data_IF_182768821804
#
_entry.id   IF_182768821804
#
_cell.length_a   1.000
_cell.length_b   1.000
_cell.length_c   1.000
_cell.angle_alpha   90.00
_cell.angle_beta   90.00
_cell.angle_gamma   90.00
#
_symmetry.space_group_name_H-M   'P 1'
#
loop_
_entity.id
_entity.type
_entity.pdbx_description
1 polymer ?
#
# COMPACT_ATOMS: atom_id res chain seq x y z
N UNK A 1 29.08 -17.02 -10.06
CA UNK A 1 27.58 -16.37 -9.65
C UNK A 1 26.41 -17.59 -10.13
N UNK A 2 26.81 -18.33 -11.05
CA UNK A 2 26.01 -19.11 -11.91
C UNK A 2 25.73 -20.69 -10.41
N UNK A 3 26.44 -20.88 -9.75
CA UNK A 3 27.15 -22.05 -8.88
C UNK A 3 25.73 -20.96 -7.78
N UNK A 4 25.73 -20.06 -7.44
CA UNK A 4 24.64 -19.28 -6.43
C UNK A 4 23.37 -18.71 -7.42
N UNK A 5 23.07 -19.06 -8.32
CA UNK A 5 21.59 -18.84 -9.05
C UNK A 5 21.30 -20.23 -9.00
N UNK A 6 22.16 -21.00 -9.54
CA UNK A 6 21.55 -22.76 -9.78
C UNK A 6 21.18 -23.39 -8.04
N UNK A 7 22.16 -22.61 -6.75
CA UNK A 7 21.50 -23.01 -5.61
C UNK A 7 20.29 -22.30 -5.16
N UNK A 8 20.07 -21.32 -5.63
CA UNK A 8 18.55 -20.75 -5.69
C UNK A 8 17.18 -20.70 -6.26
N UNK A 9 18.14 -21.76 -7.84
CA UNK A 9 16.74 -22.28 -8.43
C UNK A 9 16.71 -23.56 -7.66
N UNK A 10 17.61 -24.47 -7.42
CA UNK A 10 17.08 -25.26 -6.30
C UNK A 10 16.11 -25.37 -5.12
N UNK A 11 16.63 -24.05 -4.58
CA UNK A 11 15.74 -23.33 -3.19
C UNK A 11 14.14 -23.36 -3.71
N UNK A 12 13.70 -22.71 -5.05
CA UNK A 12 12.68 -22.26 -5.80
C UNK A 12 12.00 -23.88 -6.22
N UNK A 13 12.71 -25.06 -6.51
CA UNK A 13 11.67 -26.28 -7.08
C UNK A 13 11.72 -27.16 -5.67
N UNK A 14 12.22 -27.04 -4.94
CA UNK A 14 12.63 -27.73 -3.36
C UNK A 14 10.80 -26.91 -2.23
N UNK A 15 10.80 -26.01 -2.77
CA UNK A 15 9.97 -24.73 -2.58
C UNK A 15 10.47 -24.41 -0.94
N UNK A 16 11.35 -24.53 -0.75
CA UNK A 16 12.06 -23.71 0.56
C UNK A 16 12.18 -21.96 0.21
N UNK A 17 12.27 -21.79 -1.31
CA UNK A 17 12.05 -20.22 -1.56
C UNK A 17 11.12 -19.99 -2.47
N UNK A 18 10.35 -18.97 -2.28
CA UNK A 18 9.35 -18.34 -3.46
C UNK A 18 10.11 -18.00 -4.96
N UNK A 19 9.13 -18.05 -6.07
CA UNK A 19 9.95 -17.47 -7.11
C UNK A 19 9.97 -16.01 -6.88
N UNK A 20 9.30 -15.53 -6.22
CA UNK A 20 9.22 -13.47 -5.98
C UNK A 20 10.84 -13.37 -5.04
N UNK A 21 11.00 -14.42 -4.35
CA UNK A 21 11.99 -13.72 -3.71
C UNK A 21 13.40 -14.04 -4.35
N UNK A 22 13.51 -15.27 -5.00
CA UNK A 22 14.36 -15.25 -6.01
C UNK A 22 14.28 -14.62 -6.84
N UNK A 23 13.39 -13.93 -7.69
CA UNK A 23 13.71 -12.91 -8.05
C UNK A 23 14.15 -11.78 -7.48
N UNK A 24 13.67 -11.13 -6.56
CA UNK A 24 14.27 -10.38 -5.42
C UNK A 24 16.03 -10.16 -5.54
N UNK A 25 16.02 -11.31 -5.09
CA UNK A 25 17.17 -11.75 -4.89
C UNK A 25 18.82 -11.29 -6.13
N UNK A 26 17.91 -12.41 -7.16
CA UNK A 26 18.69 -11.97 -8.39
C UNK A 26 18.45 -10.37 -9.00
N UNK A 27 17.14 -9.63 -8.31
CA UNK A 27 17.77 -8.03 -8.62
C UNK A 27 18.19 -7.17 -7.98
N UNK A 28 18.59 -7.95 -6.83
CA UNK A 28 19.58 -6.35 -5.69
C UNK A 28 21.06 -7.26 -6.09
N UNK A 29 21.44 -8.41 -6.66
CA UNK A 29 22.73 -8.64 -7.15
C UNK A 29 22.89 -7.89 -8.02
N UNK A 30 22.14 -8.19 -9.04
CA UNK A 30 22.38 -7.77 -10.72
C UNK A 30 22.25 -5.65 -10.57
N UNK A 31 21.55 -4.97 -9.75
CA UNK A 31 21.59 -4.06 -9.23
C UNK A 31 23.12 -3.36 -8.74
N UNK A 32 23.56 -4.49 -7.75
CA UNK A 32 24.73 -4.52 -7.27
C UNK A 32 26.26 -4.22 -8.18
N UNK A 33 26.11 -5.51 -9.02
CA UNK A 33 26.79 -5.56 -9.98
C UNK A 33 26.93 -4.79 -10.98
N UNK A 34 25.46 -3.86 -11.26
CA UNK A 34 25.72 -2.59 -12.11
C UNK A 34 26.24 -1.64 -11.72
N UNK A 35 26.01 -1.39 -10.66
CA UNK A 35 26.47 0.02 -9.66
C UNK A 35 27.83 -0.31 -9.86
N UNK A 36 29.01 -1.56 -9.50
CA UNK A 36 29.99 -1.54 -9.72
C UNK A 36 30.57 -1.81 -10.66
N UNK A 37 29.82 -1.96 -12.06
CA UNK A 37 30.84 -2.15 -13.06
C UNK A 37 30.28 -0.45 -13.73
N UNK A 38 30.15 0.16 -13.67
CA UNK A 38 30.03 1.76 -14.04
C UNK A 38 31.04 2.56 -13.91
N UNK A 39 31.16 2.89 -15.56
CA UNK A 39 32.25 3.62 -15.30
C UNK A 39 32.51 4.84 -14.83
N UNK A 40 31.29 5.17 -14.90
CA UNK A 40 31.56 6.99 -14.16
C UNK A 40 31.20 7.16 -12.60
N UNK A 41 31.26 6.14 -12.11
CA UNK A 41 31.55 6.09 -10.72
C UNK A 41 32.51 5.00 -9.60
N UNK A 42 33.77 5.57 -10.18
CA UNK A 42 34.80 4.63 -9.18
C UNK A 42 34.97 2.89 -9.54
N UNK A 43 34.83 2.47 -10.78
CA UNK A 43 34.58 1.29 -10.88
C UNK A 43 35.53 0.44 -9.62
N UNK A 44 34.75 -0.46 -8.70
CA UNK A 44 35.59 -1.68 -8.15
C UNK A 44 36.27 -2.14 -9.05
N UNK A 45 37.65 -2.10 -8.85
CA UNK A 45 38.64 -3.14 -9.37
C UNK A 45 38.29 -4.31 -9.63
N UNK A 46 38.28 -5.13 -10.87
CA UNK A 46 37.83 -6.12 -11.16
C UNK A 46 35.85 -6.75 -11.31
N UNK A 47 35.73 -5.84 -11.29
CA UNK A 47 34.14 -5.76 -12.04
C UNK A 47 33.74 -5.06 -12.94
N UNK A 48 33.72 -6.09 -14.07
CA UNK A 48 33.94 -5.20 -15.80
C UNK A 48 32.64 -5.53 -16.15
N UNK A 49 31.84 -6.49 -15.73
CA UNK A 49 30.16 -6.37 -16.13
C UNK A 49 29.52 -6.99 -15.03
N UNK A 50 28.23 -6.79 -15.30
CA UNK A 50 27.08 -7.97 -14.64
C UNK A 50 27.26 -9.34 -14.78
N UNK A 51 27.53 -10.01 -14.21
CA UNK A 51 27.46 -11.62 -14.51
C UNK A 51 25.97 -11.88 -14.64
N UNK A 52 25.41 -11.28 -14.54
CA UNK A 52 24.12 -11.70 -14.24
C UNK A 52 23.13 -11.49 -15.08
N UNK A 53 22.38 -12.47 -16.27
CA UNK A 53 22.03 -12.44 -17.45
C UNK A 53 20.30 -11.57 -17.22
N UNK A 54 20.19 -10.85 -18.30
CA UNK A 54 19.17 -10.19 -18.73
C UNK A 54 17.43 -10.87 -17.97
N UNK A 55 17.26 -11.88 -18.41
CA UNK A 55 16.41 -13.13 -18.57
C UNK A 55 16.22 -14.46 -17.05
N UNK A 56 16.87 -14.00 -16.34
CA UNK A 56 17.40 -14.83 -15.17
C UNK A 56 15.79 -15.01 -13.81
N UNK A 57 15.04 -14.32 -14.08
CA UNK A 57 13.91 -14.24 -13.40
C UNK A 57 12.67 -15.14 -13.63
N UNK A 58 12.48 -16.01 -12.61
CA UNK A 58 11.36 -16.76 -12.68
C UNK A 58 9.69 -16.16 -12.69
N UNK A 59 8.97 -17.05 -13.07
CA UNK A 59 7.58 -16.61 -13.32
C UNK A 59 7.06 -16.68 -12.33
N UNK A 60 6.56 -15.10 -11.33
CA UNK A 60 5.89 -14.95 -10.54
C UNK A 60 4.47 -15.13 -10.76
N UNK A 61 3.71 -15.74 -9.74
CA UNK A 61 2.05 -15.32 -9.57
C UNK A 61 1.88 -14.43 -9.51
N UNK A 62 0.75 -13.90 -10.80
CA UNK A 62 0.42 -12.90 -11.02
C UNK A 62 -0.25 -11.96 -9.70
N UNK A 63 -0.35 -10.73 -9.91
CA UNK A 63 -0.57 -9.48 -8.54
C UNK A 63 -2.13 -10.53 -8.51
N UNK A 64 -2.30 -9.77 -7.23
CA UNK A 64 -3.63 -10.33 -6.85
C UNK A 64 -4.82 -9.05 -7.27
N UNK A 65 -5.86 -10.11 -7.68
CA UNK A 65 -6.75 -9.52 -8.31
C UNK A 65 -7.32 -8.34 -7.54
N UNK A 66 -8.02 -7.13 -8.21
CA UNK A 66 -8.73 -6.09 -7.81
C UNK A 66 -10.10 -6.62 -6.78
N UNK A 67 -9.97 -5.86 -5.78
CA UNK A 67 -11.17 -6.11 -4.47
C UNK A 67 -12.81 -5.88 -5.93
N UNK A 68 -13.39 -7.25 -5.99
CA UNK A 68 -14.92 -7.20 -6.27
C UNK A 68 -15.51 -6.02 -5.28
N UNK A 69 -16.55 -5.30 -6.20
CA UNK A 69 -17.15 -4.30 -5.30
C UNK A 69 -18.60 -4.35 -4.53
N UNK A 70 -18.71 -5.88 -4.67
CA UNK A 70 -19.26 -6.64 -3.95
C UNK A 70 -18.71 -7.32 -2.29
N UNK A 71 -17.12 -7.17 -2.73
CA UNK A 71 -16.52 -7.44 -2.07
C UNK A 71 -16.64 -6.63 -0.64
N UNK A 72 -15.92 -5.42 -1.37
CA UNK A 72 -15.51 -4.40 -0.33
C UNK A 72 -16.84 -3.96 0.27
N UNK A 73 -18.13 -3.86 -0.26
CA UNK A 73 -19.81 -3.52 0.23
C UNK A 73 -19.70 -4.54 1.14
N UNK A 74 -19.48 -5.71 1.17
CA UNK A 74 -19.49 -6.86 2.38
C UNK A 74 -19.02 -6.55 3.26
N UNK A 75 -17.61 -6.16 3.57
CA UNK A 75 -16.75 -5.76 4.64
C UNK A 75 -17.02 -4.59 5.10
N UNK A 76 -17.32 -3.45 4.54
CA UNK A 76 -18.09 -2.03 5.03
C UNK A 76 -19.18 -2.49 5.56
N UNK A 77 -20.28 -3.19 5.34
CA UNK A 77 -21.34 -3.42 5.87
C UNK A 77 -21.50 -4.16 7.48
N UNK A 78 -20.21 -5.73 7.39
CA UNK A 78 -20.14 -5.95 8.82
C UNK A 78 -19.37 -5.31 9.64
N UNK A 79 -17.98 -3.81 9.21
CA UNK A 79 -17.99 -2.59 10.00
C UNK A 79 -18.78 -2.19 10.56
N UNK A 80 -19.64 -1.63 9.48
CA UNK A 80 -21.24 -0.45 9.78
C UNK A 80 -21.78 -1.09 10.79
N UNK A 81 -22.25 -2.62 10.93
CA UNK A 81 -23.20 -3.40 11.95
C UNK A 81 -22.23 -3.20 13.55
N UNK A 82 -20.86 -3.64 13.20
CA UNK A 82 -20.26 -3.43 14.65
C UNK A 82 -20.38 -1.61 15.03
N UNK A 83 -20.05 -0.82 13.89
CA UNK A 83 -20.17 0.28 14.37
C UNK A 83 -21.27 1.39 15.21
N UNK A 84 -22.96 0.68 14.60
CA UNK A 84 -23.71 0.65 15.22
C UNK A 84 -24.36 0.60 16.69
N UNK A 85 -23.53 -0.52 16.68
CA UNK A 85 -23.35 -1.21 18.49
C UNK A 85 -22.73 -0.67 18.83
N UNK A 86 -22.07 0.77 18.72
CA UNK A 86 -21.32 1.43 19.92
C UNK A 86 -19.80 1.12 19.88
N UNK A 87 -19.35 0.71 18.58
CA UNK A 87 -17.69 0.55 18.61
C UNK A 87 -16.85 1.78 18.16
N UNK A 88 -16.46 2.16 18.96
CA UNK A 88 -15.41 3.59 18.42
C UNK A 88 -14.41 3.24 17.55
N UNK A 89 -14.14 1.74 17.51
CA UNK A 89 -12.81 1.04 16.99
C UNK A 89 -13.57 0.45 15.76
N UNK A 90 -14.72 0.00 15.85
CA UNK A 90 -15.08 0.10 14.52
C UNK A 90 -15.64 1.57 13.43
N UNK A 91 -16.35 2.29 14.30
CA UNK A 91 -16.22 3.70 13.39
C UNK A 91 -14.91 4.01 12.84
N UNK A 92 -13.58 4.01 13.36
CA UNK A 92 -12.36 4.57 12.48
C UNK A 92 -12.22 3.19 11.84
N UNK A 93 -11.81 2.02 12.09
CA UNK A 93 -11.55 0.90 11.15
C UNK A 93 -12.60 1.37 9.85
N UNK A 94 -13.84 1.76 9.65
CA UNK A 94 -14.78 1.71 8.55
C UNK A 94 -14.17 3.02 7.99
N UNK A 95 -13.51 4.17 8.32
CA UNK A 95 -13.23 5.16 7.58
C UNK A 95 -12.02 4.86 7.38
N UNK A 96 -10.77 4.39 8.24
CA UNK A 96 -9.89 3.60 7.75
C UNK A 96 -10.04 2.72 6.48
N UNK A 97 -10.52 1.72 5.96
CA UNK A 97 -10.72 0.60 5.14
C UNK A 97 -11.21 1.85 3.68
N UNK A 98 -12.57 2.39 4.32
CA UNK A 98 -12.98 3.37 2.98
C UNK A 98 -11.80 4.20 2.41
N UNK A 99 -11.71 5.14 3.46
CA UNK A 99 -10.58 5.89 3.20
C UNK A 99 -9.30 5.63 2.78
N UNK A 100 -9.03 4.45 2.52
CA UNK A 100 -8.03 3.64 1.96
C UNK A 100 -8.14 3.72 0.46
N UNK A 101 -9.45 2.81 -0.06
CA UNK A 101 -10.09 2.50 -1.04
C UNK A 101 -9.82 4.20 -1.47
N UNK A 102 -11.01 5.00 -1.34
CA UNK A 102 -11.47 6.58 -1.94
C UNK A 102 -9.55 7.02 -2.04
N UNK A 103 -8.69 7.16 -1.54
CA UNK A 103 -7.59 7.89 -1.39
C UNK A 103 -6.60 7.06 -2.35
N UNK A 104 -6.51 5.96 -2.52
CA UNK A 104 -5.62 4.87 -3.47
C UNK A 104 -4.24 4.82 -2.49
N UNK A 105 -4.63 5.50 -1.36
CA UNK A 105 -2.93 5.74 -0.98
C UNK A 105 -2.02 4.92 -0.35
N UNK A 106 -0.82 4.87 0.03
CA UNK A 106 -0.20 3.56 0.30
C UNK A 106 -0.60 4.03 2.17
N UNK A 107 -0.29 2.36 2.91
CA UNK A 107 -0.53 2.07 4.15
C UNK A 107 0.65 3.51 4.87
N UNK A 108 1.44 3.40 4.32
CA UNK A 108 2.53 4.63 5.44
C UNK A 108 1.93 5.95 5.12
N UNK A 109 1.41 6.50 4.09
CA UNK A 109 0.72 7.69 3.52
C UNK A 109 -0.73 7.68 4.84
N UNK A 110 -1.65 7.00 4.87
CA UNK A 110 -2.70 6.44 5.47
C UNK A 110 -2.25 6.56 6.85
N UNK A 111 -1.51 5.98 7.30
CA UNK A 111 -1.13 5.85 9.11
C UNK A 111 -0.11 7.27 9.42
N UNK A 112 -0.10 8.20 8.65
CA UNK A 112 0.64 9.39 8.72
C UNK A 112 -0.39 10.88 8.32
N UNK A 113 -1.55 10.46 7.79
CA UNK A 113 -2.44 11.60 8.07
C UNK A 113 -2.79 12.50 9.09
N UNK A 114 -2.49 13.62 9.34
CA UNK A 114 -3.37 14.55 9.95
C UNK A 114 -3.91 15.19 9.60
N UNK A 115 -4.89 15.72 10.58
CA UNK A 115 -5.99 16.96 10.69
C UNK A 115 -5.64 18.13 9.51
N UNK A 116 -4.53 18.46 9.77
CA UNK A 116 -3.72 19.48 8.96
C UNK A 116 -3.13 19.09 6.91
N UNK A 117 -3.42 17.74 7.52
CA UNK A 117 -3.38 17.30 6.04
C UNK A 117 -4.66 17.61 4.99
N UNK A 118 -5.56 17.60 5.25
CA UNK A 118 -7.45 18.08 5.22
C UNK A 118 -7.93 19.29 5.02
N UNK A 119 -7.99 20.00 3.78
CA UNK A 119 -8.60 21.19 3.92
C UNK A 119 -9.67 21.18 3.27
N UNK A 120 -10.81 21.86 3.74
CA UNK A 120 -12.21 21.71 3.19
C UNK A 120 -12.08 22.55 2.03
N UNK A 121 -13.07 22.48 1.27
CA UNK A 121 -13.45 23.33 -0.11
C UNK A 121 -14.71 23.62 0.13
N UNK A 122 -15.08 24.38 -0.60
CA UNK A 122 -16.70 24.80 -1.14
C UNK A 122 -17.46 23.31 -1.81
N UNK A 123 -16.85 22.52 -2.60
CA UNK A 123 -17.03 21.51 -2.97
C UNK A 123 -15.85 21.01 -3.24
N UNK A 124 -16.10 19.79 -1.65
CA UNK A 124 -15.35 18.48 -1.33
C UNK A 124 -14.25 19.24 -0.57
N UNK A 125 -12.73 18.62 -0.73
CA UNK A 125 -11.81 18.82 -0.33
C UNK A 125 -10.90 18.93 -0.73
N UNK A 126 -9.41 18.75 -0.58
CA UNK A 126 -8.05 18.60 -0.67
C UNK A 126 -7.64 17.38 0.36
N UNK A 127 -6.29 16.28 -0.38
CA UNK A 127 -6.04 15.64 0.79
C UNK A 127 -4.51 15.65 0.89
N UNK A 128 -3.70 16.01 1.62
CA UNK A 128 -2.33 16.22 1.08
C UNK A 128 -1.56 14.73 1.88
N UNK A 129 -0.79 14.19 0.87
CA UNK A 129 -0.08 12.53 1.11
C UNK A 129 1.32 12.77 1.02
N UNK A 130 2.13 12.46 2.28
CA UNK A 130 3.44 12.80 1.77
C UNK A 130 3.75 11.26 1.78
N UNK A 131 4.72 10.84 0.02
CA UNK A 131 5.05 10.29 -0.40
C UNK A 131 6.41 9.56 -0.07
N UNK A 132 7.31 8.64 -0.72
CA UNK A 132 8.38 7.92 -0.63
C UNK A 132 8.99 9.21 -0.80
N UNK A 133 10.17 9.56 0.10
CA UNK A 133 11.44 10.56 0.17
C UNK A 133 10.70 11.76 0.54
N UNK A 134 9.46 12.09 0.98
CA UNK A 134 8.63 13.24 1.63
C UNK A 134 8.39 14.22 0.58
N UNK A 135 8.26 13.94 -0.73
CA UNK A 135 7.71 14.07 -1.93
C UNK A 135 5.91 14.07 -1.82
N UNK A 136 5.51 15.67 -1.37
CA UNK A 136 3.84 15.85 -0.96
C UNK A 136 3.44 15.38 -2.65
N UNK A 137 2.14 15.10 -2.47
CA UNK A 137 1.11 15.26 -3.65
C UNK A 137 -0.67 15.65 -2.81
N UNK A 138 -0.89 16.40 -3.68
CA UNK A 138 -2.44 16.41 -3.51
C UNK A 138 -3.26 15.69 -3.73
N UNK A 139 -4.27 14.90 -3.35
CA UNK A 139 -5.57 14.75 -4.01
C UNK A 139 -7.00 15.11 -3.64
N UNK A 140 -7.80 15.45 -4.55
CA UNK A 140 -8.86 16.77 -4.80
C UNK A 140 -10.21 15.21 -4.08
N UNK A 141 -10.87 15.44 -3.35
CA UNK A 141 -12.07 14.75 -2.70
C UNK A 141 -13.34 15.17 -2.66
N UNK A 142 -14.66 14.26 -2.89
CA UNK A 142 -15.67 14.58 -3.11
C UNK A 142 -15.75 15.45 -1.73
N UNK A 143 -17.31 15.32 -1.27
CA UNK A 143 -17.83 15.97 -0.40
C UNK A 143 -17.98 15.20 0.82
N UNK A 144 -18.78 13.86 -0.08
CA UNK A 144 -19.07 12.49 0.61
C UNK A 144 -17.44 11.79 1.45
N UNK A 145 -16.48 11.88 0.41
CA UNK A 145 -15.44 12.00 1.04
C UNK A 145 -14.86 12.45 2.44
N UNK A 146 -14.79 13.43 2.28
CA UNK A 146 -14.50 14.63 2.92
C UNK A 146 -15.41 14.60 4.50
N UNK A 147 -16.92 14.46 3.82
CA UNK A 147 -17.51 13.97 4.98
C UNK A 147 -17.14 12.91 6.60
N UNK A 148 -16.69 11.80 4.80
CA UNK A 148 -16.59 10.40 5.74
C UNK A 148 -15.31 11.02 6.76
N UNK A 149 -14.39 11.42 6.14
CA UNK A 149 -12.83 11.87 7.05
C UNK A 149 -13.06 12.45 8.27
N UNK A 150 -14.15 13.79 8.24
CA UNK A 150 -14.78 14.34 9.14
C UNK A 150 -15.97 13.68 10.17
N UNK A 151 -16.04 12.26 9.48
CA UNK A 151 -16.88 11.67 10.97
C UNK A 151 -16.44 11.05 11.57
N UNK A 152 -14.82 11.07 11.66
CA UNK A 152 -14.22 10.94 12.87
C UNK A 152 -14.04 11.36 14.39
N UNK A 153 -14.87 13.16 14.23
CA UNK A 153 -14.70 14.19 15.15
C UNK A 153 -13.00 14.62 14.46
N UNK A 154 -13.26 16.01 13.77
CA UNK A 154 -12.01 16.89 13.73
C UNK A 154 -11.00 17.15 14.89
N UNK A 155 -10.02 16.78 14.48
CA UNK A 155 -8.73 17.17 16.23
C UNK A 155 -8.47 18.47 15.82
N UNK A 156 -7.29 18.73 16.21
CA UNK A 156 -6.45 19.51 16.36
C UNK A 156 -5.92 19.51 14.91
N UNK A 157 -5.06 20.49 14.27
CA UNK A 157 -4.36 20.31 13.11
C UNK A 157 -3.23 19.44 13.04
N UNK A 158 -2.46 19.32 14.04
CA UNK A 158 -1.30 17.93 14.37
C UNK A 158 -1.80 17.17 14.98
N UNK A 159 -3.25 16.85 15.02
CA UNK A 159 -3.31 15.54 15.54
C UNK A 159 -3.36 14.76 14.05
N UNK A 160 -3.24 13.21 14.88
CA UNK A 160 -3.61 12.10 13.60
C UNK A 160 -5.19 11.82 13.25
N UNK A 161 -5.07 11.68 12.22
CA UNK A 161 -6.39 11.29 11.73
C UNK A 161 -6.50 9.83 12.25
N UNK A 162 -6.08 9.10 12.50
CA UNK A 162 -5.67 7.27 12.69
C UNK A 162 -4.91 7.34 13.67
N UNK A 163 -5.11 8.06 14.96
CA UNK A 163 -4.88 7.59 16.38
C UNK A 163 -4.40 6.14 16.92
N UNK A 164 -3.19 5.92 17.80
CA UNK A 164 -3.09 5.07 18.07
C UNK A 164 -3.27 4.64 19.69
N UNK A 165 -4.24 3.63 19.95
CA UNK A 165 -4.77 3.92 21.45
C UNK A 165 -3.81 2.97 22.22
N UNK A 166 -2.68 2.55 21.94
CA UNK A 166 -1.60 1.70 22.61
C UNK A 166 -0.25 2.72 22.58
N UNK A 167 -0.03 3.39 21.97
CA UNK A 167 0.87 4.40 21.74
C UNK A 167 0.62 6.11 21.76
N UNK A 168 1.07 7.06 21.88
CA UNK A 168 1.38 8.30 21.74
C UNK A 168 1.99 8.47 20.03
N UNK A 169 0.88 8.32 18.98
CA UNK A 169 1.30 8.35 17.48
C UNK A 169 0.17 7.60 16.95
N UNK A 170 0.65 7.21 15.68
CA UNK A 170 -0.27 6.86 14.63
C UNK A 170 -0.57 5.45 15.02
N UNK A 171 -1.68 5.12 13.89
CA UNK A 171 -1.72 3.75 13.34
C UNK A 171 -0.21 3.15 12.87
N UNK A 172 0.51 1.79 13.52
CA UNK A 172 1.44 1.07 12.89
C UNK A 172 0.69 0.56 11.52
N UNK A 173 1.52 0.58 10.17
CA UNK A 173 1.11 -0.31 9.47
C UNK A 173 0.48 -1.76 9.54
N UNK A 174 1.18 -1.93 10.56
CA UNK A 174 0.98 -3.67 10.98
C UNK A 174 -0.57 -3.45 11.64
N UNK A 175 -0.93 -2.96 12.56
CA UNK A 175 -1.82 -2.33 12.99
C UNK A 175 -2.87 -2.61 12.21
N UNK A 176 -2.94 -1.39 11.13
CA UNK A 176 -3.95 -1.18 9.88
C UNK A 176 -3.68 -2.52 9.14
N UNK A 177 -3.08 -2.89 8.58
CA UNK A 177 -3.37 -4.33 8.48
C UNK A 177 -3.46 -5.30 8.94
N UNK A 178 -3.42 -5.86 10.37
CA UNK A 178 -3.88 -6.77 10.83
C UNK A 178 -5.50 -6.39 11.04
N UNK A 179 -5.66 -5.41 11.35
CA UNK A 179 -7.49 -4.72 11.14
C UNK A 179 -8.00 -5.24 9.81
N UNK A 180 -7.42 -4.76 8.99
CA UNK A 180 -8.09 -4.91 7.36
C UNK A 180 -8.26 -6.44 7.40
N UNK A 181 -7.02 -7.47 7.84
CA UNK A 181 -7.21 -9.04 7.41
C UNK A 181 -8.27 -9.10 8.72
N UNK A 182 -8.42 -9.17 9.77
CA UNK A 182 -9.74 -9.34 10.42
C UNK A 182 -11.15 -9.02 10.23
N UNK A 183 -11.23 -7.88 9.71
CA UNK A 183 -12.83 -7.22 9.04
C UNK A 183 -13.02 -8.37 7.93
N UNK A 184 -11.76 -8.53 6.90
CA UNK A 184 -11.99 -9.36 5.37
C UNK A 184 -12.36 -11.33 6.07
N UNK A 185 -11.93 -11.54 7.27
CA UNK A 185 -11.92 -12.89 6.94
C UNK A 185 -13.33 -12.80 7.61
N UNK A 186 -14.31 -11.99 8.44
CA UNK A 186 -15.25 -12.35 8.61
C UNK A 186 -16.32 -12.68 7.31
N UNK A 187 -16.15 -12.24 6.53
CA UNK A 187 -16.84 -12.08 4.93
C UNK A 187 -16.06 -13.18 4.01
N UNK A 188 -14.63 -13.34 4.47
CA UNK A 188 -13.93 -14.52 3.76
C UNK A 188 -13.49 -13.93 2.44
N UNK A 189 -13.22 -12.61 2.62
CA UNK A 189 -12.43 -11.59 2.09
C UNK A 189 -11.42 -11.73 2.06
N UNK A 190 -9.59 -11.39 1.25
CA UNK A 190 -8.77 -11.13 1.69
C UNK A 190 -8.43 -9.81 1.40
N UNK A 191 -8.96 -8.90 2.62
CA UNK A 191 -8.57 -7.50 2.44
C UNK A 191 -7.32 -7.33 3.02
N UNK A 192 -6.92 -6.34 1.88
CA UNK A 192 -5.36 -5.78 2.29
C UNK A 192 -5.47 -4.17 1.94
N UNK A 193 -3.98 -3.62 2.72
CA UNK A 193 -4.09 -1.72 2.44
C UNK A 193 -3.79 -1.80 0.85
N UNK A 194 -2.91 -2.70 0.31
CA UNK A 194 -2.25 -2.92 -1.07
C UNK A 194 -3.67 -3.39 -2.22
N UNK A 195 -4.16 -4.21 -1.93
CA UNK A 195 -5.56 -4.67 -2.40
C UNK A 195 -6.33 -3.17 -3.05
N UNK A 196 -6.71 -2.65 -1.84
CA UNK A 196 -7.82 -1.45 -1.67
C UNK A 196 -7.16 -0.41 -2.73
N UNK A 197 -5.77 -0.19 -2.53
CA UNK A 197 -4.58 0.41 -3.41
C UNK A 197 -4.87 0.28 -5.19
N UNK A 198 -4.48 -0.91 -5.20
CA UNK A 198 -4.65 -1.44 -6.52
C UNK A 198 -6.05 -1.55 -6.76
N UNK A 199 -7.33 -1.68 -6.11
CA UNK A 199 -8.26 -1.64 -6.45
C UNK A 199 -8.68 0.01 -7.03
N UNK A 200 -8.54 0.69 -5.76
CA UNK A 200 -8.44 2.27 -6.92
C UNK A 200 -8.47 2.38 -8.07
N UNK A 201 -6.84 2.10 -8.28
CA UNK A 201 -6.08 2.46 -9.07
C UNK A 201 -7.20 1.62 -10.69
N UNK A 202 -7.15 0.48 -10.48
CA UNK A 202 -7.73 -0.63 -11.25
C UNK A 202 -9.40 0.05 -11.98
N UNK A 203 -9.74 0.89 -10.75
CA UNK A 203 -11.39 1.18 -11.22
C UNK A 203 -10.94 3.13 -11.64
N UNK A 204 -10.01 3.79 -11.44
CA UNK A 204 -9.88 4.71 -12.20
C UNK A 204 -9.39 4.63 -13.40
N UNK A 205 -8.21 3.64 -13.92
CA UNK A 205 -7.87 3.46 -14.81
C UNK A 205 -9.14 3.01 -15.56
N UNK A 206 -10.30 2.28 -15.50
CA UNK A 206 -11.51 2.13 -16.20
C UNK A 206 -12.13 2.52 -16.49
N UNK A 207 -12.42 3.76 -15.71
CA UNK A 207 -13.43 5.21 -16.03
C UNK A 207 -12.42 6.22 -16.42
N UNK A 208 -11.62 5.65 -17.16
CA UNK A 208 -10.48 6.73 -18.16
C UNK A 208 -9.39 7.52 -17.45
N UNK A 209 -9.14 7.34 -16.13
CA UNK A 209 -7.94 8.42 -15.77
C UNK A 209 -6.50 7.82 -16.20
N UNK A 210 -5.95 9.18 -16.90
CA UNK A 210 -4.79 8.16 -17.08
C UNK A 210 -3.82 7.99 -16.04
N UNK A 211 -3.24 6.54 -16.61
CA UNK A 211 -1.78 5.80 -15.59
C UNK A 211 -1.26 7.01 -14.79
N UNK A 212 -0.97 7.96 -15.75
CA UNK A 212 0.11 8.94 -15.42
C UNK A 212 0.15 10.07 -14.47
N UNK A 213 -1.39 10.04 -14.14
CA UNK A 213 -2.09 10.62 -12.71
C UNK A 213 -2.21 10.28 -11.50
N UNK A 214 -1.91 8.94 -11.39
CA UNK A 214 -2.28 7.77 -10.40
C UNK A 214 -0.95 7.86 -9.39
#
# INVERSE_FOLDING_TARGET
VDDWVSLLREQVANGSLKPRSFNRRISAVSALYRWASEPTRSAVPGVPRNPIPRRTGLSAPKLAKPLAESDLTSVLGVISAAKVKGSAIAARDYVMVRGSYLLGCRVSELCRLRWEDIEPLDEGGNVRLLGKGSKPRTIRVSTDTLALLESLGRGEPGDWLFPSNKRNGPLTRQAVAARMAMWGREVNVRLTPHRCRHTHATFAIRRGVDVFTL
#
